data_IF_561205659246
#
_entry.id   IF_561205659246
#
_cell.length_a   1.000
_cell.length_b   1.000
_cell.length_c   1.000
_cell.angle_alpha   90.00
_cell.angle_beta   90.00
_cell.angle_gamma   90.00
#
_symmetry.space_group_name_H-M   'P 1'
#
loop_
_entity.id
_entity.type
_entity.pdbx_description
1 polymer ?
#
# COMPACT_ATOMS: atom_id res chain seq x y z
N UNK A 1 -14.83 0.98 3.33
CA UNK A 1 -15.07 2.05 2.85
C UNK A 1 -14.22 2.56 1.72
N UNK A 2 -12.84 2.95 2.22
CA UNK A 2 -11.33 3.40 1.72
C UNK A 2 -10.87 2.45 0.69
N UNK A 3 -11.38 0.85 0.89
CA UNK A 3 -10.23 -0.30 -0.30
C UNK A 3 -11.54 0.07 -1.27
N UNK A 4 -12.13 0.42 -0.98
CA UNK A 4 -13.44 -0.17 -2.84
C UNK A 4 -13.47 1.57 -3.42
N UNK A 5 -13.06 2.60 -2.62
CA UNK A 5 -12.71 4.03 -3.16
C UNK A 5 -11.06 3.51 -3.95
N UNK A 6 -10.13 3.25 -3.19
CA UNK A 6 -8.85 2.60 -3.86
C UNK A 6 -9.21 2.09 -5.06
N UNK A 7 -10.04 0.94 -5.35
CA UNK A 7 -10.25 -0.05 -6.41
C UNK A 7 -10.91 0.84 -7.35
N UNK A 8 -11.56 1.48 -7.30
CA UNK A 8 -11.94 2.84 -8.48
C UNK A 8 -11.21 3.82 -8.97
N UNK A 9 -10.48 4.62 -7.97
CA UNK A 9 -9.39 5.45 -8.46
C UNK A 9 -8.22 4.65 -9.42
N UNK A 10 -7.70 3.52 -9.22
CA UNK A 10 -6.82 2.41 -10.23
C UNK A 10 -7.44 2.28 -11.23
N UNK A 11 -8.67 1.96 -11.60
CA UNK A 11 -9.03 1.67 -12.42
C UNK A 11 -9.16 3.03 -13.73
N UNK A 12 -9.13 4.18 -13.12
CA UNK A 12 -9.06 5.44 -14.23
C UNK A 12 -7.86 5.61 -14.88
N UNK A 13 -6.33 4.62 -14.15
CA UNK A 13 -5.19 4.28 -15.43
C UNK A 13 -5.55 3.49 -16.56
N UNK A 14 -6.75 2.82 -16.13
CA UNK A 14 -6.97 2.04 -18.09
C UNK A 14 -6.85 2.67 -19.10
N UNK A 15 -7.52 4.09 -18.92
CA UNK A 15 -7.60 4.97 -20.08
C UNK A 15 -6.05 5.13 -20.66
N UNK A 16 -5.33 5.89 -20.05
CA UNK A 16 -4.35 5.99 -19.84
C UNK A 16 -3.65 5.13 -20.41
N UNK A 17 -3.19 3.72 -19.88
CA UNK A 17 -2.71 2.63 -20.54
C UNK A 17 -3.13 2.23 -21.88
N UNK A 18 -3.96 2.68 -22.35
CA UNK A 18 -4.25 2.12 -23.83
C UNK A 18 -3.96 3.29 -24.40
N UNK A 19 -3.75 4.49 -24.42
CA UNK A 19 -3.26 5.72 -24.96
C UNK A 19 -1.80 5.17 -24.93
N UNK A 20 -1.09 4.80 -24.04
CA UNK A 20 0.33 4.39 -23.85
C UNK A 20 0.66 3.23 -25.17
N UNK A 21 -0.42 2.23 -25.17
CA UNK A 21 -0.05 1.11 -25.69
C UNK A 21 -0.60 1.30 -27.66
N UNK A 22 -1.12 2.61 -27.62
CA UNK A 22 -1.47 2.92 -29.28
C UNK A 22 -0.14 3.72 -29.59
N UNK A 23 -0.09 4.44 -28.46
CA UNK A 23 1.36 5.38 -28.55
C UNK A 23 2.96 5.04 -29.00
N UNK A 24 3.03 3.64 -27.98
CA UNK A 24 4.05 2.93 -28.69
C UNK A 24 3.76 2.08 -29.85
N UNK A 25 2.89 1.62 -30.29
CA UNK A 25 2.81 1.14 -31.62
C UNK A 25 2.85 2.13 -32.60
N UNK A 26 2.02 3.17 -32.74
CA UNK A 26 2.34 4.10 -33.45
C UNK A 26 3.64 4.58 -34.11
N UNK A 27 4.76 4.42 -32.73
CA UNK A 27 5.91 5.27 -32.67
C UNK A 27 7.05 4.27 -33.62
N UNK A 28 6.40 2.64 -33.27
CA UNK A 28 7.55 1.74 -33.65
C UNK A 28 6.71 1.19 -35.17
N UNK A 29 5.35 1.37 -35.28
CA UNK A 29 5.14 0.97 -36.82
C UNK A 29 5.38 1.35 -38.03
N UNK A 30 6.37 3.05 -37.75
CA UNK A 30 6.80 4.31 -38.70
C UNK A 30 7.74 3.59 -39.19
N UNK A 31 8.81 2.91 -39.05
CA UNK A 31 10.24 2.19 -39.95
C UNK A 31 10.88 1.71 -38.28
N UNK A 32 11.46 0.18 -39.08
CA UNK A 32 12.12 -0.63 -38.49
C UNK A 32 13.22 -0.18 -37.71
N UNK A 33 13.83 -0.18 -36.79
CA UNK A 33 14.73 0.21 -35.57
C UNK A 33 15.93 -0.24 -35.85
N UNK A 34 15.42 -1.58 -36.28
CA UNK A 34 17.36 -2.34 -36.82
C UNK A 34 18.21 -1.64 -38.12
N UNK A 35 17.39 -0.19 -38.74
CA UNK A 35 18.37 0.46 -39.37
C UNK A 35 18.11 1.53 -39.27
N UNK A 36 18.58 1.95 -37.85
CA UNK A 36 19.07 3.13 -37.05
C UNK A 36 20.10 2.90 -36.58
N UNK A 37 20.96 4.34 -36.82
CA UNK A 37 22.12 4.79 -35.80
C UNK A 37 21.89 4.77 -34.49
N UNK A 38 23.44 4.84 -33.55
CA UNK A 38 22.65 4.62 -32.01
C UNK A 38 22.43 6.33 -31.62
N UNK A 39 22.75 7.20 -32.71
CA UNK A 39 22.34 8.41 -32.47
C UNK A 39 20.95 8.58 -32.56
N UNK A 40 20.58 7.93 -33.84
CA UNK A 40 19.39 8.34 -34.29
C UNK A 40 18.23 7.42 -33.46
N UNK A 41 18.58 6.34 -32.89
CA UNK A 41 18.06 5.58 -31.50
C UNK A 41 17.56 6.84 -30.33
N UNK A 42 18.88 7.12 -30.02
CA UNK A 42 18.40 8.20 -29.03
C UNK A 42 17.55 9.19 -28.75
N UNK A 43 17.70 9.95 -30.16
CA UNK A 43 16.34 10.82 -30.07
C UNK A 43 15.28 10.25 -30.91
N UNK A 44 15.21 9.32 -31.15
CA UNK A 44 13.84 8.44 -31.37
C UNK A 44 13.40 8.22 -29.53
N UNK A 45 14.05 7.52 -29.00
CA UNK A 45 13.85 7.15 -27.74
C UNK A 45 13.48 8.70 -26.59
N UNK A 46 14.17 9.60 -27.41
CA UNK A 46 14.03 11.10 -25.97
C UNK A 46 12.62 11.10 -26.51
N UNK A 47 11.98 11.26 -28.03
CA UNK A 47 10.97 11.63 -28.62
C UNK A 47 9.75 11.03 -27.61
N UNK A 48 9.70 9.00 -28.05
CA UNK A 48 9.08 8.69 -27.19
C UNK A 48 8.88 8.79 -25.46
N UNK A 49 10.18 9.00 -24.88
CA UNK A 49 9.93 9.74 -23.39
C UNK A 49 9.38 10.69 -23.34
N UNK A 50 9.64 11.73 -23.85
CA UNK A 50 8.66 13.28 -23.78
C UNK A 50 7.25 12.74 -23.98
N UNK A 51 6.78 11.80 -25.20
CA UNK A 51 5.26 12.02 -25.37
C UNK A 51 4.66 10.71 -23.92
N UNK A 52 5.45 9.74 -23.46
CA UNK A 52 4.88 9.07 -22.69
C UNK A 52 4.69 9.70 -20.83
N UNK A 53 5.79 10.93 -20.92
CA UNK A 53 6.11 11.41 -19.62
C UNK A 53 4.41 12.37 -19.66
N UNK A 54 3.56 13.01 -21.15
CA UNK A 54 3.26 13.67 -21.03
C UNK A 54 1.94 12.75 -20.52
N UNK A 55 1.58 11.44 -21.30
CA UNK A 55 0.81 11.02 -20.59
C UNK A 55 0.44 10.66 -19.18
N UNK A 56 1.40 10.20 -18.57
CA UNK A 56 1.26 9.66 -17.07
C UNK A 56 1.67 11.13 -16.57
N UNK A 57 1.82 12.27 -17.00
CA UNK A 57 1.85 13.20 -16.00
C UNK A 57 0.11 14.08 -16.37
N UNK A 58 -0.09 13.94 -17.15
CA UNK A 58 -1.92 13.82 -17.64
C UNK A 58 -2.32 12.95 -16.35
N UNK A 59 -2.56 11.46 -16.04
CA UNK A 59 -2.33 10.32 -15.02
C UNK A 59 -2.16 11.54 -13.50
N UNK A 60 -1.40 11.46 -13.07
CA UNK A 60 -0.73 12.18 -12.08
C UNK A 60 -1.03 13.49 -11.56
N UNK A 61 -1.54 14.16 -12.42
CA UNK A 61 -2.37 15.91 -12.22
C UNK A 61 -3.75 15.46 -11.85
N UNK A 62 -4.51 14.47 -12.75
CA UNK A 62 -5.94 14.05 -11.94
C UNK A 62 -5.76 12.98 -11.05
N UNK A 63 -5.33 12.01 -10.57
CA UNK A 63 -5.07 11.60 -9.04
C UNK A 63 -4.71 12.77 -8.06
N UNK A 64 -3.92 13.66 -8.57
CA UNK A 64 -3.59 14.57 -7.58
C UNK A 64 -4.72 15.53 -6.80
N UNK A 65 -5.38 15.59 -8.03
CA UNK A 65 -7.30 16.22 -7.85
C UNK A 65 -7.72 15.31 -6.99
N UNK A 66 -7.95 13.99 -7.35
CA UNK A 66 -9.02 13.14 -6.86
C UNK A 66 -8.67 13.24 -5.07
N UNK A 67 -7.08 13.09 -4.95
CA UNK A 67 -6.34 12.66 -3.81
C UNK A 67 -7.25 14.23 -2.75
N UNK A 68 -6.79 14.80 -3.70
CA UNK A 68 -7.49 16.34 -2.55
C UNK A 68 -8.86 16.77 -2.06
N UNK A 69 -9.78 15.85 -3.02
CA UNK A 69 -10.94 15.78 -2.60
C UNK A 69 -11.60 14.65 -1.74
N UNK A 70 -10.65 13.49 -1.96
CA UNK A 70 -10.70 12.47 -0.98
C UNK A 70 -10.18 12.76 0.58
N UNK A 71 -8.71 13.65 0.36
CA UNK A 71 -8.66 14.46 2.22
C UNK A 71 -9.76 15.25 2.17
N UNK A 72 -10.24 16.12 1.69
CA UNK A 72 -11.27 16.85 2.33
C UNK A 72 -12.54 16.10 2.84
N UNK A 73 -12.77 15.15 2.17
CA UNK A 73 -14.16 13.95 2.17
C UNK A 73 -13.75 13.69 3.36
N UNK A 74 -12.22 13.03 3.87
CA UNK A 74 -12.26 12.57 4.74
C UNK A 74 -12.15 13.24 5.81
N UNK A 75 -11.77 14.44 6.04
CA UNK A 75 -11.62 15.41 7.22
C UNK A 75 -12.92 15.24 7.46
N UNK A 76 -13.96 16.01 6.88
CA UNK A 76 -15.24 16.04 7.31
C UNK A 76 -15.86 14.84 7.34
N UNK A 77 -15.38 13.78 6.82
CA UNK A 77 -16.44 12.60 7.58
C UNK A 77 -16.07 11.96 9.33
N UNK A 78 -14.84 11.83 9.54
CA UNK A 78 -13.98 11.96 10.72
C UNK A 78 -15.14 12.78 11.57
N UNK A 79 -14.71 14.26 11.43
CA UNK A 79 -15.39 15.51 12.01
C UNK A 79 -17.10 14.96 12.80
N UNK A 80 -17.33 14.53 11.29
CA UNK A 80 -18.93 14.56 11.55
C UNK A 80 -19.33 12.97 12.31
N UNK A 81 -18.41 11.77 11.98
CA UNK A 81 -18.22 10.64 13.04
C UNK A 81 -18.05 10.87 14.52
N UNK A 82 -17.10 12.01 14.80
CA UNK A 82 -16.83 11.92 15.89
C UNK A 82 -18.42 12.71 16.88
N UNK A 83 -18.49 14.14 15.90
CA UNK A 83 -19.44 15.03 16.63
C UNK A 83 -21.07 14.02 17.08
N UNK A 84 -21.55 12.83 15.91
CA UNK A 84 -22.44 11.78 16.17
C UNK A 84 -22.16 10.80 17.75
N UNK A 85 -20.57 10.27 17.43
CA UNK A 85 -20.30 9.31 18.63
C UNK A 85 -19.90 10.28 19.81
N UNK A 86 -19.99 11.42 19.95
CA UNK A 86 -19.79 11.88 21.50
C UNK A 86 -20.85 12.88 21.76
N UNK A 87 -21.81 13.07 20.39
CA UNK A 87 -22.29 14.42 20.46
C UNK A 87 -21.73 15.54 21.32
N UNK A 88 -21.06 15.65 20.25
CA UNK A 88 -20.32 16.96 20.53
C UNK A 88 -20.61 18.11 18.64
N UNK A 89 -20.28 19.44 18.74
CA UNK A 89 -19.90 19.85 17.14
C UNK A 89 -17.88 19.96 17.09
N UNK A 90 -17.79 18.93 16.68
CA UNK A 90 -16.20 18.77 16.15
C UNK A 90 -15.81 19.82 15.10
N UNK A 91 -14.18 20.17 15.46
CA UNK A 91 -14.11 21.14 14.73
C UNK A 91 -13.68 20.21 13.24
N UNK A 92 -13.92 21.02 11.97
CA UNK A 92 -14.13 20.19 10.75
C UNK A 92 -12.57 21.40 10.26
N UNK A 93 -11.34 20.83 10.01
CA UNK A 93 -9.94 21.58 9.68
C UNK A 93 -10.69 22.80 8.67
N UNK A 94 -10.00 24.02 8.20
CA UNK A 94 -10.29 24.23 6.90
C UNK A 94 -9.38 23.79 5.84
N UNK A 95 -10.32 23.80 4.70
CA UNK A 95 -9.76 23.17 3.15
C UNK A 95 -8.31 23.56 3.53
N UNK A 96 -7.92 24.80 3.36
CA UNK A 96 -6.68 25.52 3.17
C UNK A 96 -5.38 24.46 3.96
N UNK A 97 -6.07 24.35 5.66
CA UNK A 97 -5.07 23.32 6.06
C UNK A 97 -5.52 22.13 5.71
N UNK A 98 -5.69 21.23 5.10
CA UNK A 98 -5.96 20.24 4.54
C UNK A 98 -4.93 20.43 3.54
N UNK A 99 -5.15 21.02 2.54
CA UNK A 99 -4.28 21.09 1.16
C UNK A 99 -2.84 21.26 1.61
N UNK A 100 -2.50 21.86 2.67
CA UNK A 100 -0.96 22.59 3.55
C UNK A 100 -0.70 21.29 3.61
N UNK A 101 -1.68 20.32 4.63
CA UNK A 101 -1.23 19.06 5.22
C UNK A 101 -0.80 17.89 4.08
N UNK A 102 -1.86 17.39 3.06
CA UNK A 102 -1.35 16.65 2.23
C UNK A 102 0.05 16.73 1.40
N UNK A 103 0.59 17.73 1.28
CA UNK A 103 1.42 18.25 0.15
C UNK A 103 2.90 18.57 1.06
N UNK A 104 2.95 18.65 2.01
CA UNK A 104 3.61 19.37 2.70
C UNK A 104 4.02 17.96 3.91
N UNK A 105 3.35 17.12 4.26
CA UNK A 105 3.72 16.02 5.08
C UNK A 105 4.49 14.79 4.26
N UNK A 106 5.63 14.30 4.86
CA UNK A 106 6.35 13.38 3.81
C UNK A 106 5.66 12.02 3.88
N UNK A 107 5.76 11.19 3.36
CA UNK A 107 4.91 10.03 3.09
C UNK A 107 6.16 9.23 4.02
N UNK A 108 5.08 8.44 4.82
CA UNK A 108 5.64 7.61 6.15
C UNK A 108 6.02 6.17 5.67
N UNK A 109 6.26 5.92 4.36
CA UNK A 109 6.62 4.38 3.90
C UNK A 109 7.92 3.94 4.36
N UNK A 110 8.62 2.94 4.84
CA UNK A 110 9.55 2.43 5.28
C UNK A 110 10.12 1.51 4.05
N UNK A 111 10.29 2.32 2.83
CA UNK A 111 10.83 2.16 2.19
C UNK A 111 11.70 3.10 1.13
N UNK A 112 12.51 3.14 -0.04
CA UNK A 112 13.20 4.19 -0.99
C UNK A 112 12.22 5.29 -1.36
N UNK A 113 10.84 5.26 -0.93
CA UNK A 113 10.03 6.04 -1.13
C UNK A 113 9.68 7.03 0.37
N UNK A 114 9.97 6.45 1.23
CA UNK A 114 10.08 7.46 3.05
C UNK A 114 10.23 8.85 2.32
N UNK A 115 9.98 9.66 2.91
CA UNK A 115 10.26 10.42 3.14
C UNK A 115 9.41 11.65 1.94
N UNK A 116 9.25 11.18 0.99
CA UNK A 116 9.24 12.07 -0.34
C UNK A 116 7.94 12.84 -0.12
N UNK A 117 7.74 13.61 -0.33
CA UNK A 117 5.99 14.64 -0.60
C UNK A 117 5.73 13.96 -1.63
N UNK A 118 4.00 14.08 -1.46
CA UNK A 118 3.13 13.44 -2.59
C UNK A 118 3.37 13.31 -3.86
N UNK A 119 3.96 14.87 -4.22
CA UNK A 119 4.00 15.22 -5.55
C UNK A 119 5.42 14.69 -6.34
N UNK A 120 5.91 14.56 -5.08
CA UNK A 120 7.75 13.54 -5.92
C UNK A 120 7.33 12.22 -5.89
N UNK A 121 6.75 12.13 -4.63
CA UNK A 121 6.22 10.43 -5.12
C UNK A 121 5.78 10.06 -6.35
N UNK A 122 4.67 10.46 -7.23
CA UNK A 122 3.73 10.47 -8.13
C UNK A 122 4.93 10.87 -9.31
N UNK A 123 5.28 11.73 -9.16
CA UNK A 123 6.08 12.16 -10.30
C UNK A 123 7.61 11.15 -10.59
N UNK A 124 8.41 11.16 -9.65
CA UNK A 124 8.69 9.74 -9.57
C UNK A 124 8.70 8.56 -10.30
N UNK A 125 7.90 8.17 -9.59
CA UNK A 125 6.82 6.64 -10.74
C UNK A 125 7.00 6.81 -12.08
N UNK A 126 5.85 8.03 -12.08
CA UNK A 126 5.80 8.90 -13.82
C UNK A 126 7.17 8.29 -14.67
N UNK A 127 8.02 9.07 -13.99
CA UNK A 127 9.30 8.65 -14.32
C UNK A 127 9.89 7.21 -14.77
N UNK A 128 9.94 6.84 -13.54
CA UNK A 128 10.11 5.04 -13.66
C UNK A 128 9.09 4.36 -14.72
N UNK A 129 8.38 4.69 -14.68
CA UNK A 129 7.53 4.11 -15.70
C UNK A 129 7.86 4.25 -17.16
N UNK A 130 7.73 5.53 -17.62
CA UNK A 130 8.69 5.89 -18.57
C UNK A 130 10.14 5.44 -19.53
N UNK A 131 10.61 5.26 -18.44
CA UNK A 131 11.90 4.87 -18.33
C UNK A 131 12.07 2.98 -18.78
N UNK A 132 10.71 2.34 -17.94
CA UNK A 132 10.26 1.16 -18.05
C UNK A 132 10.72 0.67 -19.60
N UNK A 133 9.26 1.75 -20.40
CA UNK A 133 9.27 1.46 -22.17
C UNK A 133 9.84 1.62 -22.48
N UNK A 134 11.03 2.87 -22.80
CA UNK A 134 12.29 2.82 -23.44
C UNK A 134 13.43 2.36 -23.21
N UNK A 135 13.69 1.79 -21.94
CA UNK A 135 14.77 0.67 -21.48
C UNK A 135 14.22 -0.55 -22.61
N UNK A 136 12.97 -0.50 -22.57
CA UNK A 136 12.63 -2.12 -22.98
C UNK A 136 13.17 -1.96 -24.67
N UNK A 137 12.81 -0.74 -25.35
CA UNK A 137 12.76 -0.62 -26.29
C UNK A 137 14.30 -0.55 -26.91
N UNK A 138 15.28 0.28 -26.21
CA UNK A 138 16.45 0.08 -26.37
C UNK A 138 17.20 -1.12 -26.18
N UNK A 139 16.68 -1.76 -25.34
CA UNK A 139 17.59 -3.57 -25.00
C UNK A 139 16.85 -4.25 -25.93
N UNK A 140 15.71 -3.94 -26.94
CA UNK A 140 15.58 -4.68 -28.22
C UNK A 140 16.18 -4.18 -29.13
N UNK A 141 16.44 -2.97 -29.83
CA UNK A 141 17.27 -2.43 -30.60
C UNK A 141 18.25 -3.05 -30.65
N UNK A 142 19.27 -3.34 -29.26
CA UNK A 142 20.57 -3.69 -28.78
C UNK A 142 20.66 -5.07 -29.44
N UNK A 143 19.64 -6.05 -28.96
CA UNK A 143 19.39 -7.58 -29.33
C UNK A 143 18.95 -7.85 -30.71
N UNK A 144 18.74 -6.53 -31.65
CA UNK A 144 18.66 -6.80 -33.10
C UNK A 144 16.90 -7.65 -33.17
N UNK A 145 16.36 -7.27 -32.08
CA UNK A 145 14.93 -7.57 -32.59
C UNK A 145 14.12 -7.22 -33.12
N UNK A 146 12.96 -7.32 -34.34
CA UNK A 146 12.50 -6.42 -34.94
C UNK A 146 11.00 -5.46 -34.02
N UNK A 147 10.75 -4.63 -34.37
CA UNK A 147 9.65 -3.78 -34.06
C UNK A 147 8.61 -4.88 -33.23
N UNK A 148 8.09 -5.64 -34.21
CA UNK A 148 7.21 -6.57 -33.73
C UNK A 148 7.20 -6.69 -32.43
N UNK A 149 8.80 -7.56 -32.12
CA UNK A 149 8.60 -8.73 -31.31
C UNK A 149 9.66 -7.33 -29.76
N UNK A 150 9.87 -6.10 -30.07
CA UNK A 150 9.81 -5.20 -29.39
C UNK A 150 8.28 -4.58 -28.77
N UNK A 151 7.45 -4.15 -30.06
CA UNK A 151 5.86 -4.37 -29.50
C UNK A 151 5.32 -5.31 -28.47
N UNK A 152 5.43 -6.15 -29.02
CA UNK A 152 5.34 -7.53 -27.83
C UNK A 152 5.88 -7.79 -26.71
N UNK A 153 7.27 -7.66 -26.38
CA UNK A 153 7.51 -7.23 -25.27
C UNK A 153 6.68 -6.49 -24.52
N UNK A 154 6.69 -4.67 -24.74
CA UNK A 154 6.01 -3.99 -24.33
C UNK A 154 4.48 -4.37 -23.63
N UNK A 155 3.99 -4.91 -24.85
CA UNK A 155 2.27 -5.20 -24.58
C UNK A 155 1.93 -6.59 -23.97
N UNK A 156 2.88 -7.33 -23.66
CA UNK A 156 2.78 -8.61 -23.60
C UNK A 156 1.59 -9.47 -24.67
N UNK A 157 1.77 -10.83 -24.33
CA UNK A 157 1.20 -11.86 -25.14
C UNK A 157 -0.47 -12.06 -25.07
N UNK A 158 -0.95 -11.97 -26.17
CA UNK A 158 -2.85 -12.09 -26.25
C UNK A 158 -3.21 -13.64 -25.56
N UNK A 159 -2.27 -14.73 -26.08
CA UNK A 159 -2.53 -15.52 -25.18
C UNK A 159 -2.31 -15.97 -23.52
N UNK A 160 -1.91 -15.11 -22.77
CA UNK A 160 -1.37 -14.50 -21.86
C UNK A 160 -2.17 -13.56 -20.95
N UNK A 161 -3.25 -13.35 -21.99
CA UNK A 161 -4.31 -12.20 -21.84
C UNK A 161 -3.47 -10.57 -21.33
N UNK A 162 -2.16 -10.39 -22.02
CA UNK A 162 -1.25 -9.34 -21.90
C UNK A 162 -0.93 -8.97 -20.33
N UNK A 163 -1.15 -10.17 -19.64
CA UNK A 163 -0.48 -10.22 -18.32
C UNK A 163 0.98 -9.92 -17.94
N UNK A 164 1.50 -10.52 -19.00
CA UNK A 164 3.33 -10.87 -19.32
C UNK A 164 3.90 -9.60 -19.63
N UNK A 165 3.42 -8.40 -20.20
CA UNK A 165 3.91 -7.07 -20.82
C UNK A 165 4.51 -6.67 -19.77
N UNK A 166 5.34 -5.46 -19.78
CA UNK A 166 5.75 -4.24 -19.67
C UNK A 166 4.44 -3.16 -19.36
N UNK A 167 3.43 -2.87 -19.62
CA UNK A 167 2.48 -2.69 -19.71
C UNK A 167 1.72 -2.94 -18.57
N UNK A 168 1.72 -4.31 -18.47
CA UNK A 168 0.93 -5.37 -17.21
C UNK A 168 1.62 -5.02 -16.01
N UNK A 169 3.32 -4.65 -15.79
CA UNK A 169 3.60 -4.27 -14.65
C UNK A 169 3.76 -2.87 -14.52
N UNK A 170 3.23 -1.93 -15.33
CA UNK A 170 3.26 -0.58 -15.36
C UNK A 170 1.44 -0.43 -14.79
N UNK A 171 0.84 -1.02 -15.36
CA UNK A 171 -0.63 -1.43 -14.39
C UNK A 171 -1.08 -1.76 -12.95
N UNK A 172 0.42 -2.43 -12.79
CA UNK A 172 0.20 -3.35 -11.29
C UNK A 172 1.11 -2.14 -10.17
N UNK A 173 2.32 -1.46 -11.07
CA UNK A 173 2.87 0.08 -10.38
C UNK A 173 1.97 1.21 -9.93
N UNK A 174 1.05 1.29 -10.56
CA UNK A 174 0.09 2.21 -10.64
C UNK A 174 -0.85 2.28 -9.52
N UNK A 175 -1.56 0.59 -9.83
CA UNK A 175 -2.05 0.47 -8.63
C UNK A 175 -1.31 0.73 -7.06
N UNK A 176 -0.18 0.42 -6.62
CA UNK A 176 0.33 0.55 -5.94
C UNK A 176 0.62 1.57 -5.33
N UNK A 177 0.99 2.88 -6.51
CA UNK A 177 1.21 4.82 -6.16
C UNK A 177 -0.24 4.79 -5.68
N UNK A 178 -1.05 4.56 -6.71
CA UNK A 178 -2.29 5.10 -6.12
C UNK A 178 -3.22 4.86 -4.93
N UNK A 179 -3.00 3.56 -4.46
CA UNK A 179 -3.40 2.98 -3.48
C UNK A 179 -2.77 3.46 -2.21
N UNK A 180 -1.54 3.68 -2.20
CA UNK A 180 0.25 4.29 -1.25
C UNK A 180 -0.63 5.98 -0.90
N UNK A 181 -0.73 6.75 -2.28
CA UNK A 181 -1.03 7.88 -2.00
C UNK A 181 -2.93 8.50 -1.45
N UNK A 182 -3.19 7.33 -1.83
CA UNK A 182 -4.85 7.62 -1.16
C UNK A 182 -4.63 7.33 0.79
N UNK A 183 -3.95 5.85 0.57
CA UNK A 183 -3.43 5.96 2.30
C UNK A 183 -2.88 7.23 3.02
N UNK A 184 -1.85 7.80 2.16
CA UNK A 184 -1.38 8.93 3.03
C UNK A 184 -2.40 9.79 2.99
N UNK A 185 -2.95 10.56 1.93
CA UNK A 185 -3.78 11.51 2.20
C UNK A 185 -5.29 11.29 3.21
N UNK A 186 -5.48 10.44 3.15
CA UNK A 186 -7.00 10.09 3.94
C UNK A 186 -6.35 9.95 5.41
N UNK A 187 -5.36 9.44 5.81
CA UNK A 187 -4.24 9.28 6.96
C UNK A 187 -4.05 10.98 7.47
N UNK A 188 -3.22 11.58 6.83
CA UNK A 188 -2.97 12.96 6.98
C UNK A 188 -4.43 13.67 7.01
N UNK A 189 -5.40 13.95 6.75
CA UNK A 189 -6.44 14.20 6.86
C UNK A 189 -7.14 13.84 8.52
N UNK A 190 -7.14 12.50 8.02
CA UNK A 190 -7.60 12.21 9.78
C UNK A 190 -7.01 12.66 11.07
N UNK A 191 -5.45 12.67 11.21
CA UNK A 191 -4.63 13.18 12.23
C UNK A 191 -4.31 14.85 12.01
N UNK A 192 -4.92 15.66 11.33
CA UNK A 192 -5.29 17.12 10.87
C UNK A 192 -6.17 17.54 12.01
N UNK A 193 -7.47 16.05 11.84
CA UNK A 193 -9.17 16.57 12.36
C UNK A 193 -8.64 16.07 14.33
N UNK A 194 -7.84 14.98 14.07
CA UNK A 194 -7.76 14.39 15.22
C UNK A 194 -7.60 15.57 16.01
N UNK A 195 -6.25 16.50 15.47
CA UNK A 195 -5.61 17.20 16.17
C UNK A 195 -6.34 18.79 16.87
N UNK A 196 -7.09 19.02 15.56
CA UNK A 196 -8.09 19.93 16.10
C UNK A 196 -9.64 19.26 17.01
N UNK A 197 -9.23 18.62 17.16
CA UNK A 197 -10.42 18.07 18.47
C UNK A 197 -9.62 17.30 19.65
N UNK A 198 -8.24 17.51 19.84
CA UNK A 198 -7.59 17.09 20.82
C UNK A 198 -8.19 17.16 22.41
N UNK A 199 -9.30 18.22 22.75
CA UNK A 199 -9.75 18.31 23.77
C UNK A 199 -10.93 17.01 24.13
N UNK A 200 -11.16 16.25 23.20
CA UNK A 200 -11.60 15.00 22.68
C UNK A 200 -11.20 13.94 22.77
N UNK A 201 -10.04 13.62 21.85
CA UNK A 201 -9.58 12.77 21.31
C UNK A 201 -8.15 12.60 21.86
N UNK A 202 -7.73 11.59 22.99
CA UNK A 202 -6.90 11.12 23.55
C UNK A 202 -5.33 10.73 23.39
N UNK A 203 -5.60 10.06 21.91
CA UNK A 203 -4.88 9.15 21.40
C UNK A 203 -5.61 8.78 19.90
N UNK A 204 -5.12 7.14 19.04
CA UNK A 204 -5.42 6.37 18.22
C UNK A 204 -4.73 4.96 18.63
N UNK A 205 -5.77 4.23 17.93
CA UNK A 205 -5.14 2.75 17.86
C UNK A 205 -5.24 2.35 16.53
N UNK A 206 -3.89 1.83 16.18
CA UNK A 206 -3.96 1.21 14.75
C UNK A 206 -5.19 0.27 14.39
N UNK A 207 -5.61 -0.13 13.67
CA UNK A 207 -6.66 -1.04 13.29
C UNK A 207 -5.97 -1.84 11.65
N UNK A 208 -5.47 -2.97 11.32
CA UNK A 208 -5.35 -3.44 9.96
C UNK A 208 -6.45 -4.06 9.46
N UNK A 209 -6.67 -4.38 8.23
CA UNK A 209 -7.44 -5.45 7.54
C UNK A 209 -6.94 -6.77 8.11
N UNK A 210 -8.19 -7.45 8.20
CA UNK A 210 -8.19 -9.14 8.89
C UNK A 210 -8.09 -9.73 7.41
N UNK A 211 -7.11 -9.92 7.18
CA UNK A 211 -6.91 -11.01 5.79
C UNK A 211 -5.93 -11.26 5.42
N UNK A 212 -5.94 -12.82 4.78
CA UNK A 212 -4.20 -13.29 4.30
C UNK A 212 -3.33 -12.27 3.64
N UNK A 213 -3.26 -11.01 3.25
CA UNK A 213 -2.52 -10.38 2.53
C UNK A 213 -2.14 -9.29 2.87
N UNK A 214 -2.58 -8.99 4.99
CA UNK A 214 -1.99 -8.16 5.70
C UNK A 214 -0.32 -7.94 5.99
N UNK A 215 0.01 -7.18 5.60
CA UNK A 215 1.25 -7.62 5.83
C UNK A 215 2.05 -7.21 7.23
N UNK A 216 3.06 -7.98 8.15
CA UNK A 216 3.58 -8.37 8.90
C UNK A 216 3.67 -7.36 10.17
N UNK A 217 4.42 -6.24 9.61
CA UNK A 217 4.39 -4.59 10.15
C UNK A 217 3.15 -4.71 10.54
N UNK A 218 2.18 -4.49 10.09
CA UNK A 218 0.50 -4.39 10.07
C UNK A 218 -0.10 -5.43 11.48
N UNK A 219 0.07 -6.20 10.90
CA UNK A 219 -0.77 -7.66 11.77
C UNK A 219 -0.07 -7.34 13.29
N UNK A 220 1.53 -7.16 12.82
CA UNK A 220 1.79 -6.60 14.75
C UNK A 220 1.43 -5.22 14.55
N UNK A 221 1.31 -4.35 14.64
CA UNK A 221 0.65 -3.17 14.88
C UNK A 221 -1.07 -3.09 15.37
N UNK A 222 -1.83 -4.63 14.68
CA UNK A 222 -3.42 -4.21 15.01
C UNK A 222 -3.54 -4.01 16.72
N UNK A 223 -4.12 -3.51 16.86
CA UNK A 223 -5.16 -3.04 18.21
C UNK A 223 -4.29 -2.37 19.15
N UNK A 224 -2.61 -1.81 18.59
CA UNK A 224 -1.92 -1.19 19.44
C UNK A 224 -1.82 0.50 19.35
N UNK A 225 -1.90 0.78 20.76
CA UNK A 225 -2.60 2.30 21.19
C UNK A 225 -1.27 3.32 21.03
N UNK A 226 -1.62 4.62 20.49
CA UNK A 226 -0.91 5.19 20.39
C UNK A 226 -1.38 6.98 21.18
N UNK A 227 -0.27 7.72 21.42
CA UNK A 227 -0.44 9.13 21.78
C UNK A 227 -0.71 9.99 20.28
N UNK A 228 -1.40 11.58 20.35
CA UNK A 228 -1.79 11.57 19.01
C UNK A 228 -0.45 12.22 18.67
N UNK A 229 0.14 11.22 17.41
CA UNK A 229 1.65 12.12 16.02
C UNK A 229 2.47 11.94 17.10
N UNK A 230 2.76 10.50 17.71
CA UNK A 230 3.54 9.83 18.42
C UNK A 230 3.77 8.29 17.83
N UNK A 231 3.37 8.17 17.23
CA UNK A 231 3.20 6.69 16.97
C UNK A 231 3.17 6.87 15.46
N UNK A 232 3.40 5.08 14.67
CA UNK A 232 3.75 4.80 13.40
C UNK A 232 2.04 5.55 12.40
N UNK A 233 1.77 5.87 11.29
CA UNK A 233 0.65 6.17 10.89
C UNK A 233 0.63 5.69 9.17
N UNK A 234 -0.21 4.96 9.36
CA UNK A 234 -0.68 4.48 7.61
C UNK A 234 -0.10 5.90 6.89
N UNK A 235 0.16 5.51 5.24
CA UNK A 235 0.86 4.19 5.23
C UNK A 235 2.60 3.65 5.71
N UNK A 236 2.69 2.85 6.12
CA UNK A 236 3.94 2.16 6.78
C UNK A 236 4.57 1.68 5.73
N UNK A 237 4.16 1.11 4.44
CA UNK A 237 4.65 0.42 3.66
C UNK A 237 3.65 0.56 2.23
N UNK A 238 4.20 0.29 1.25
CA UNK A 238 3.40 0.58 -0.20
C UNK A 238 2.38 -0.31 -0.21
N UNK A 239 0.96 -0.14 -1.03
CA UNK A 239 -0.09 -1.05 -0.35
C UNK A 239 -0.44 -1.39 1.03
N UNK A 240 0.02 -0.43 2.34
CA UNK A 240 -0.71 -0.97 3.21
C UNK A 240 -2.35 -0.52 3.02
N UNK A 241 -2.94 -1.02 3.88
CA UNK A 241 -4.17 -1.41 3.97
C UNK A 241 -5.02 -1.28 5.38
N UNK A 242 -4.20 -0.99 6.17
CA UNK A 242 -4.60 -0.34 7.76
C UNK A 242 -4.62 0.97 7.69
N UNK A 243 -5.52 1.04 9.27
CA UNK A 243 -6.09 2.65 9.26
C UNK A 243 -6.17 2.93 10.93
N UNK A 244 -6.33 4.09 11.28
CA UNK A 244 -6.39 4.56 12.65
C UNK A 244 -7.50 4.70 13.18
N UNK A 245 -7.79 4.51 14.17
CA UNK A 245 -9.22 5.08 14.84
C UNK A 245 -8.98 5.68 16.12
N UNK A 246 -9.88 7.03 16.47
CA UNK A 246 -9.50 7.88 17.79
C UNK A 246 -10.01 7.13 18.43
N UNK A 247 -9.19 7.06 19.54
CA UNK A 247 -9.48 7.07 21.15
C UNK A 247 -9.62 7.88 22.12
N UNK A 248 -10.77 8.24 22.38
CA UNK A 248 -11.35 8.56 23.31
C UNK A 248 -11.90 8.41 24.91
N UNK A 249 -12.11 9.43 25.96
CA UNK A 249 -12.93 8.51 27.00
C UNK A 249 -14.18 7.78 27.07
N UNK A 250 -14.64 7.48 25.68
CA UNK A 250 -15.51 6.74 25.58
C UNK A 250 -15.85 5.56 25.03
N UNK A 251 -14.65 5.19 24.15
CA UNK A 251 -13.72 4.09 23.55
C UNK A 251 -14.11 2.96 23.87
N UNK A 252 -14.12 2.48 25.19
CA UNK A 252 -14.59 1.44 25.73
C UNK A 252 -15.80 1.17 25.90
N UNK A 253 -17.13 2.04 25.83
CA UNK A 253 -18.43 1.90 25.53
C UNK A 253 -18.66 1.55 24.14
N UNK A 254 -18.02 2.46 22.94
CA UNK A 254 -18.20 2.06 21.94
C UNK A 254 -17.34 0.60 21.42
N UNK A 255 -16.47 0.25 22.46
CA UNK A 255 -16.28 -1.14 21.65
C UNK A 255 -16.79 -2.20 22.16
N UNK A 256 -17.64 -1.90 23.08
CA UNK A 256 -19.05 -3.28 23.22
C UNK A 256 -20.02 -3.40 22.38
N UNK A 257 -19.92 -5.34 21.62
CA UNK A 257 -20.58 -5.33 20.75
C UNK A 257 -20.46 -4.90 19.58
N UNK A 258 -19.18 -3.97 19.00
CA UNK A 258 -18.66 -3.71 18.18
C UNK A 258 -18.51 -4.87 17.70
N UNK A 259 -18.71 -4.19 15.48
CA UNK A 259 -17.56 -5.59 14.78
C UNK A 259 -16.51 -4.85 14.21
N UNK A 260 -15.97 -5.08 13.16
CA UNK A 260 -15.47 -5.11 12.34
C UNK A 260 -15.13 -5.94 10.88
N UNK A 261 -14.57 -6.01 10.04
CA UNK A 261 -15.20 -6.65 8.48
C UNK A 261 -13.85 -7.46 8.72
N UNK A 262 -13.73 -8.66 8.16
CA UNK A 262 -12.80 -9.55 7.92
C UNK A 262 -12.86 -10.39 6.43
N UNK A 263 -11.61 -10.94 6.26
CA UNK A 263 -12.13 -11.88 4.91
C UNK A 263 -10.68 -13.25 5.27
N UNK A 264 -11.34 -14.12 5.72
CA UNK A 264 -11.36 -15.77 6.09
C UNK A 264 -11.18 -16.40 5.21
N UNK A 265 -10.81 -17.35 5.26
CA UNK A 265 -10.91 -18.98 4.48
C UNK A 265 -12.20 -18.97 3.76
N UNK A 266 -13.21 -18.91 4.65
CA UNK A 266 -15.00 -19.08 4.00
C UNK A 266 -15.32 -17.66 3.48
N UNK A 267 -14.34 -16.36 2.99
CA UNK A 267 -14.93 -15.77 2.56
C UNK A 267 -14.84 -13.90 3.83
N UNK A 268 -15.92 -13.38 3.46
CA UNK A 268 -16.53 -11.48 3.94
C UNK A 268 -16.93 -12.47 5.13
N UNK A 269 -16.61 -11.41 6.46
CA UNK A 269 -17.70 -11.60 7.44
C UNK A 269 -17.08 -10.50 8.66
N UNK A 270 -18.28 -10.48 9.40
CA UNK A 270 -18.27 -9.56 10.50
C UNK A 270 -18.03 -10.05 11.57
N UNK A 271 -16.69 -9.63 12.43
CA UNK A 271 -16.34 -10.38 13.56
C UNK A 271 -16.05 -9.14 14.37
N UNK A 272 -15.70 -9.31 15.88
CA UNK A 272 -16.00 -8.36 16.93
C UNK A 272 -14.73 -7.54 16.81
N UNK A 273 -14.57 -6.85 16.98
CA UNK A 273 -13.97 -5.15 16.85
C UNK A 273 -12.92 -5.07 18.12
N UNK A 274 -13.06 -5.60 18.99
CA UNK A 274 -11.83 -6.31 20.31
C UNK A 274 -10.77 -7.38 19.55
N UNK A 275 -11.23 -7.90 18.49
CA UNK A 275 -10.31 -8.66 18.12
C UNK A 275 -8.87 -7.90 17.09
N UNK A 276 -7.91 -8.61 18.04
CA UNK A 276 -6.51 -7.85 16.99
C UNK A 276 -6.48 -8.80 15.88
N UNK A 277 -5.52 -8.85 14.85
CA UNK A 277 -5.39 -9.70 14.04
C UNK A 277 -4.93 -11.33 14.21
N UNK A 278 -3.72 -11.25 15.41
CA UNK A 278 -3.21 -12.69 15.70
C UNK A 278 -4.74 -13.60 16.38
N UNK A 279 -5.26 -12.67 17.30
CA UNK A 279 -6.53 -13.36 17.88
C UNK A 279 -8.07 -13.35 17.11
N UNK A 280 -7.78 -12.91 15.69
CA UNK A 280 -8.81 -13.39 14.95
C UNK A 280 -8.10 -14.45 13.91
N UNK A 281 -6.66 -14.46 14.08
CA UNK A 281 -5.79 -15.42 12.56
C UNK A 281 -6.15 -16.93 13.52
N UNK A 282 -6.14 -16.63 14.79
CA UNK A 282 -6.01 -18.25 15.90
C UNK A 282 -7.66 -18.62 15.39
N UNK A 283 -8.51 -18.02 15.04
CA UNK A 283 -10.09 -19.11 14.38
C UNK A 283 -9.80 -19.41 13.14
N UNK A 284 -8.68 -18.89 11.84
CA UNK A 284 -8.52 -19.70 11.28
C UNK A 284 -7.93 -21.04 10.85
N UNK A 285 -8.13 -21.86 9.50
CA UNK A 285 -7.32 -22.95 9.59
C UNK A 285 -6.38 -22.74 9.19
N UNK A 286 -5.44 -23.81 9.52
CA UNK A 286 -3.83 -24.12 10.00
C UNK A 286 -3.37 -23.36 8.29
N UNK A 287 -3.99 -23.71 7.06
CA UNK A 287 -3.73 -23.53 6.03
C UNK A 287 -4.13 -22.03 5.37
N UNK A 288 -4.69 -21.47 6.43
CA UNK A 288 -4.87 -19.98 5.93
C UNK A 288 -3.92 -19.41 6.98
N UNK A 289 -3.74 -19.54 8.06
CA UNK A 289 -2.36 -19.22 9.40
C UNK A 289 -1.03 -19.16 8.06
N UNK A 290 -0.72 -20.26 7.51
CA UNK A 290 0.50 -20.59 6.86
C UNK A 290 0.44 -19.91 5.60
N UNK A 291 -0.79 -19.21 4.38
CA UNK A 291 -0.87 -18.44 3.73
C UNK A 291 -0.33 -17.07 4.54
N UNK A 292 -1.10 -17.13 5.75
CA UNK A 292 -0.86 -15.40 6.16
C UNK A 292 0.87 -15.12 6.62
N UNK A 293 0.99 -15.97 7.29
CA UNK A 293 2.24 -16.05 8.26
C UNK A 293 3.27 -16.45 7.49
N UNK A 294 3.44 -17.44 6.44
CA UNK A 294 4.60 -18.24 5.54
C UNK A 294 4.41 -19.61 7.04
N UNK A 295 5.09 -20.51 5.99
CA UNK A 295 4.65 -22.36 7.17
C UNK A 295 5.65 -21.79 8.05
N UNK A 296 7.05 -21.78 8.42
CA UNK A 296 7.35 -21.92 9.47
C UNK A 296 6.63 -20.28 10.84
N UNK A 297 6.42 -19.51 10.36
CA UNK A 297 5.65 -18.65 11.53
C UNK A 297 4.18 -19.05 11.80
N UNK A 298 3.36 -19.77 10.64
CA UNK A 298 2.02 -20.22 11.12
C UNK A 298 2.45 -21.48 11.81
N UNK A 299 3.71 -22.72 11.74
CA UNK A 299 3.61 -23.56 12.82
C UNK A 299 4.18 -22.93 14.41
N UNK A 300 5.04 -21.62 14.12
CA UNK A 300 5.27 -21.50 15.64
C UNK A 300 4.12 -20.72 16.41
N UNK A 301 3.41 -20.28 15.43
CA UNK A 301 2.16 -19.30 15.71
C UNK A 301 0.88 -20.67 16.62
N UNK A 302 0.88 -21.68 15.98
CA UNK A 302 -0.05 -23.01 16.50
C UNK A 302 0.87 -23.58 17.48
N UNK A 303 1.86 -23.89 17.67
CA UNK A 303 2.62 -24.91 18.33
C UNK A 303 3.73 -24.23 19.15
N UNK A 304 3.60 -22.92 18.88
CA UNK A 304 5.18 -22.52 19.75
C UNK A 304 4.29 -22.15 21.25
N UNK A 305 3.09 -22.76 22.01
CA UNK A 305 3.15 -22.57 23.16
C UNK A 305 2.51 -20.94 23.70
N UNK A 306 2.27 -20.34 22.92
CA UNK A 306 2.28 -19.12 23.10
C UNK A 306 0.62 -18.41 22.75
N UNK A 307 -0.35 -17.67 23.39
CA UNK A 307 -1.17 -17.13 23.26
C UNK A 307 -1.15 -16.30 22.37
N UNK A 308 -1.93 -15.68 21.23
CA UNK A 308 -1.95 -14.56 20.16
C UNK A 308 -1.67 -13.43 20.25
N UNK A 309 -2.21 -13.14 21.97
CA UNK A 309 -1.45 -11.68 22.29
C UNK A 309 0.39 -11.41 22.54
N UNK A 310 0.52 -12.83 23.64
CA UNK A 310 1.96 -13.12 23.62
C UNK A 310 2.76 -13.04 22.11
N UNK A 311 2.01 -13.94 21.49
CA UNK A 311 2.40 -13.69 19.65
C UNK A 311 2.97 -12.43 19.40
N UNK A 312 1.86 -11.42 19.31
CA UNK A 312 1.66 -10.33 18.52
C UNK A 312 2.34 -9.72 19.36
N UNK A 313 3.16 -9.22 20.13
CA UNK A 313 4.10 -8.36 20.54
C UNK A 313 5.41 -8.81 20.48
N UNK A 314 5.67 -10.37 20.22
CA UNK A 314 7.04 -10.33 19.42
C UNK A 314 7.25 -10.50 18.03
N UNK A 315 6.28 -9.85 17.84
CA UNK A 315 6.77 -9.74 16.14
C UNK A 315 7.58 -8.20 15.47
N UNK A 316 7.40 -7.77 16.68
CA UNK A 316 8.29 -6.20 16.09
C UNK A 316 8.87 -5.82 17.07
N UNK A 317 10.21 -5.35 16.66
CA UNK A 317 10.94 -4.61 17.20
C UNK A 317 10.82 -3.18 17.73
N UNK A 318 11.79 -2.56 18.78
CA UNK A 318 11.20 -1.20 19.14
C UNK A 318 11.02 0.04 18.25
N UNK A 319 11.62 -0.32 16.80
CA UNK A 319 11.10 0.55 15.92
C UNK A 319 10.06 0.17 15.03
N UNK A 320 8.96 -0.85 15.45
CA UNK A 320 7.84 -1.62 15.03
C UNK A 320 8.36 -2.00 13.46
N UNK A 321 9.49 -2.60 13.52
CA UNK A 321 10.44 -3.66 12.41
C UNK A 321 9.84 -5.12 12.46
N UNK A 322 9.33 -5.88 11.16
CA UNK A 322 9.40 -7.07 11.73
C UNK A 322 10.42 -7.82 12.01
N UNK A 323 10.48 -8.68 12.88
CA UNK A 323 11.79 -9.29 13.76
C UNK A 323 11.55 -10.88 12.10
N UNK A 324 12.74 -10.85 12.44
CA UNK A 324 13.18 -12.25 11.22
C UNK A 324 13.01 -13.36 11.78
N UNK A 325 12.76 -14.31 11.05
CA UNK A 325 12.66 -16.28 11.90
C UNK A 325 14.23 -16.40 13.02
N UNK A 326 15.23 -15.52 12.51
CA UNK A 326 16.64 -16.06 13.50
C UNK A 326 16.06 -14.62 14.99
N UNK A 327 15.95 -13.90 14.66
CA UNK A 327 15.46 -12.80 16.05
C UNK A 327 14.88 -13.15 16.64
N UNK A 328 13.75 -13.51 16.08
CA UNK A 328 12.38 -14.51 16.66
C UNK A 328 13.04 -15.69 17.59
N UNK A 329 13.78 -16.73 17.38
CA UNK A 329 14.42 -17.59 18.01
C UNK A 329 15.50 -16.78 19.02
N UNK A 330 16.23 -15.89 19.04
CA UNK A 330 16.89 -15.01 19.93
C UNK A 330 15.92 -14.62 21.08
N UNK A 331 14.93 -14.17 20.78
CA UNK A 331 13.97 -13.51 21.76
C UNK A 331 13.01 -14.34 22.42
N UNK A 332 12.68 -15.50 21.98
CA UNK A 332 11.58 -16.47 22.52
C UNK A 332 11.93 -18.05 22.19
N UNK A 333 13.20 -18.62 22.37
CA UNK A 333 14.18 -20.12 22.32
C UNK A 333 13.00 -20.99 22.24
N UNK A 334 12.34 -21.06 23.70
CA UNK A 334 11.18 -22.07 23.74
C UNK A 334 9.97 -22.30 22.91
N UNK A 335 9.70 -21.35 21.91
CA UNK A 335 8.68 -21.00 21.41
C UNK A 335 9.29 -22.00 19.93
N UNK A 336 10.46 -22.51 19.13
CA UNK A 336 11.06 -22.85 18.55
C UNK A 336 11.27 -24.44 18.86
N UNK A 337 11.40 -24.78 19.91
CA UNK A 337 11.41 -26.25 20.76
C UNK A 337 10.07 -26.78 21.10
N UNK A 338 8.97 -25.95 21.55
CA UNK A 338 7.90 -26.44 21.37
C UNK A 338 6.96 -26.78 20.33
N UNK A 339 7.22 -26.00 19.37
CA UNK A 339 7.15 -26.21 17.88
C UNK A 339 7.44 -26.93 17.17
N UNK A 340 9.17 -27.76 17.69
CA UNK A 340 9.60 -28.89 16.69
C UNK A 340 10.21 -27.80 15.49
N UNK A 341 10.52 -27.02 15.76
CA UNK A 341 11.19 -26.06 14.44
C UNK A 341 12.99 -25.61 14.69
N UNK A 342 13.78 -26.51 13.67
CA UNK A 342 14.76 -26.01 13.92
C UNK A 342 15.16 -25.05 12.48
N UNK A 343 15.65 -23.75 12.57
CA UNK A 343 16.12 -22.85 11.68
C UNK A 343 17.36 -23.63 10.79
N UNK A 344 17.70 -23.86 9.59
CA UNK A 344 18.64 -23.97 9.04
C UNK A 344 19.78 -23.46 9.18
N UNK A 345 21.19 -23.92 9.22
CA UNK A 345 22.23 -22.80 9.03
C UNK A 345 22.17 -22.39 7.69
N UNK A 346 22.18 -20.80 7.75
CA UNK A 346 21.82 -19.86 6.84
C UNK A 346 23.20 -19.80 6.17
N UNK A 347 23.90 -20.17 4.94
CA UNK A 347 25.38 -20.09 4.40
C UNK A 347 25.49 -18.37 4.64
N UNK A 348 26.60 -18.71 5.50
CA UNK A 348 27.41 -17.41 5.08
C UNK A 348 27.52 -16.57 3.99
#
# INVERSE_FOLDING_TARGET
>A
MLERLKAGEVKKFEKYLRQIDTLVRVQLTRKELTTYSRDRLEQFLARVDGKLLEIYKAYGDLVQTDLVDIALYESTFEANSLSKALSIDAVVPTNTVIRAAVFSYPLQVKSIDGGKLLKSFISGWSRTETMRVTNTIRLGFGQGQTNAQIIQAIRGNAAQNFTDGILAVSNRNAASVVQTAIQHVATTARMETLRANSDVVLGYRWVSTLDRKTSQECKGLDGMRFDLGKGPLPPAHINCRSTTVPTTRLSEMFAKDATRASVGDNGGAQVDASLNYYEWLATQPASFQDHALGPVRGKLFRDGGLTPEKFAKLQLDKSFKPLTLAQLKEAEPDMFTRAGVTLGAQPS
#
